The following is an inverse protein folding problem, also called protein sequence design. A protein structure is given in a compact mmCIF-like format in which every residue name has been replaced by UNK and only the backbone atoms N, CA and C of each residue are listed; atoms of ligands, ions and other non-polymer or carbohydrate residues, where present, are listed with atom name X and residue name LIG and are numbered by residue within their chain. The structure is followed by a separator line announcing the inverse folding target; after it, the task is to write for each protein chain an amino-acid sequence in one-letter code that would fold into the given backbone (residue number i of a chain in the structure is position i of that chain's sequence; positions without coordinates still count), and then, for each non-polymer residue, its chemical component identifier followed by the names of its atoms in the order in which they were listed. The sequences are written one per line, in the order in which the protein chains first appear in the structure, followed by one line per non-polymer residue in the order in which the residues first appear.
data_IF_114898642172
#
_entry.id   IF_114898642172
#
_cell.length_a   1.000
_cell.length_b   1.000
_cell.length_c   1.000
_cell.angle_alpha   90.00
_cell.angle_beta   90.00
_cell.angle_gamma   90.00
#
_symmetry.space_group_name_H-M   'P 1'
#
loop_
_entity.id
_entity.type
_entity.pdbx_description
1 polymer ?
#
# COMPACT_ATOMS: atom_id res chain seq x y z
N UNK A 1 -1.62 14.88 -0.73
CA UNK A 1 -1.50 13.28 -1.27
C UNK A 1 -2.48 12.15 -2.00
N UNK A 2 -2.78 13.42 -3.34
CA UNK A 2 -3.74 13.33 -4.42
C UNK A 2 -3.95 11.87 -4.87
N UNK A 3 -2.53 10.86 -4.45
CA UNK A 3 -2.46 9.65 -5.03
C UNK A 3 -2.40 8.48 -4.43
N UNK A 4 -3.48 8.89 -2.72
CA UNK A 4 -4.06 7.82 -1.67
C UNK A 4 -5.00 7.82 -1.97
N UNK A 5 -5.71 6.44 -1.93
CA UNK A 5 -7.07 6.23 -1.91
C UNK A 5 -7.56 7.59 -1.14
N UNK A 6 -7.97 7.76 0.15
CA UNK A 6 -8.27 8.91 1.28
C UNK A 6 -8.30 10.35 0.22
N UNK A 7 -6.85 10.59 -0.26
CA UNK A 7 -6.83 11.67 -1.00
C UNK A 7 -7.17 12.15 -2.33
N UNK A 8 -7.89 10.96 -3.03
CA UNK A 8 -8.32 11.09 -4.32
C UNK A 8 -10.32 10.96 -4.06
N UNK A 9 -10.39 9.92 -2.66
CA UNK A 9 -12.29 10.47 -1.89
C UNK A 9 -12.41 11.71 -1.92
N UNK A 10 -11.35 12.38 -0.87
CA UNK A 10 -12.16 13.69 -1.03
C UNK A 10 -11.44 14.69 -1.83
N UNK A 11 -10.56 14.58 -2.92
CA UNK A 11 -10.38 15.35 -4.36
C UNK A 11 -11.70 14.93 -5.22
N UNK A 12 -11.74 16.22 -6.10
CA UNK A 12 -12.97 17.00 -7.13
C UNK A 12 -12.82 15.13 -8.08
N UNK A 13 -12.06 14.54 -8.03
CA UNK A 13 -11.59 13.51 -9.27
C UNK A 13 -11.93 12.07 -8.64
N UNK A 14 -12.49 11.69 -8.00
CA UNK A 14 -12.90 10.01 -7.43
C UNK A 14 -14.59 10.03 -7.99
N UNK A 15 -14.96 9.92 -8.83
CA UNK A 15 -16.58 9.97 -9.30
C UNK A 15 -16.40 8.01 -9.69
N UNK A 16 -16.40 6.95 -8.45
CA UNK A 16 -17.43 5.92 -8.69
C UNK A 16 -17.51 5.22 -7.89
N UNK A 17 -16.37 4.84 -6.92
CA UNK A 17 -16.17 3.11 -6.59
C UNK A 17 -16.00 3.45 -5.05
N UNK A 18 -16.54 4.68 -3.82
CA UNK A 18 -17.07 4.40 -3.01
C UNK A 18 -17.96 4.85 -2.80
N UNK A 19 -19.22 4.13 -2.27
CA UNK A 19 -20.32 4.50 -2.11
C UNK A 19 -20.72 4.93 -0.37
N UNK A 20 -21.35 6.00 0.24
CA UNK A 20 -21.32 6.25 1.29
C UNK A 20 -23.09 5.11 1.76
N UNK A 21 -22.61 4.55 2.93
CA UNK A 21 -23.78 4.18 3.77
C UNK A 21 -24.63 4.89 3.80
N UNK A 22 -26.48 4.71 4.14
CA UNK A 22 -27.29 5.42 4.64
C UNK A 22 -27.31 6.50 5.34
N UNK A 23 -26.49 6.06 6.39
CA UNK A 23 -25.33 7.11 7.52
C UNK A 23 -24.60 7.93 7.08
N UNK A 24 -23.96 8.05 5.50
CA UNK A 24 -22.93 8.78 5.04
C UNK A 24 -21.68 8.66 5.38
N UNK A 25 -21.49 6.90 6.23
CA UNK A 25 -20.52 6.62 6.26
C UNK A 25 -19.99 5.79 5.74
N UNK A 26 -18.36 5.39 5.27
CA UNK A 26 -17.56 4.40 4.30
C UNK A 26 -16.91 3.42 4.87
N UNK A 27 -17.24 2.17 4.40
CA UNK A 27 -16.70 0.79 5.01
C UNK A 27 -15.63 0.67 4.37
N UNK A 28 -14.30 0.34 4.81
CA UNK A 28 -12.92 -0.22 5.09
C UNK A 28 -13.11 -2.00 4.90
N UNK A 29 -12.44 -2.54 4.47
CA UNK A 29 -12.04 -4.00 4.08
C UNK A 29 -11.68 -3.95 5.29
N UNK A 30 -12.19 -5.87 5.46
CA UNK A 30 -11.98 -6.61 6.53
C UNK A 30 -10.61 -6.79 6.83
N UNK A 31 -9.94 -6.50 7.88
CA UNK A 31 -8.84 -7.19 8.37
C UNK A 31 -8.17 -5.12 9.08
N UNK A 32 -8.66 -4.47 8.33
CA UNK A 32 -7.58 -3.08 8.63
C UNK A 32 -8.31 -2.86 10.25
N UNK A 33 -7.74 -2.68 11.11
CA UNK A 33 -7.94 -2.55 12.68
C UNK A 33 -8.06 -1.02 12.92
N UNK A 34 -8.83 -0.33 13.38
CA UNK A 34 -9.05 0.93 13.88
C UNK A 34 -7.63 1.35 14.38
N UNK A 35 -6.74 1.00 14.93
CA UNK A 35 -5.25 1.08 15.21
C UNK A 35 -4.74 1.46 14.17
N UNK A 36 -4.68 0.38 13.07
CA UNK A 36 -3.64 0.28 11.61
C UNK A 36 -4.28 1.65 11.63
N UNK A 37 -5.43 2.16 10.92
CA UNK A 37 -6.37 2.97 10.37
C UNK A 37 -6.00 4.59 11.30
N UNK A 38 -6.08 4.56 12.82
CA UNK A 38 -5.44 5.89 13.07
C UNK A 38 -4.13 5.78 12.63
N UNK A 39 -3.28 4.89 12.56
CA UNK A 39 -1.55 4.93 12.27
C UNK A 39 -1.27 5.95 10.83
N UNK A 40 -2.37 5.22 9.91
CA UNK A 40 -2.59 5.59 8.69
C UNK A 40 -2.96 7.02 8.50
N UNK A 41 -3.81 7.76 9.42
CA UNK A 41 -4.32 9.44 9.47
C UNK A 41 -3.04 10.06 9.71
N UNK A 42 -1.72 9.49 10.29
CA UNK A 42 -0.46 10.21 10.24
C UNK A 42 -0.10 10.72 9.48
N UNK A 43 -0.11 10.01 8.17
CA UNK A 43 0.57 10.23 7.05
C UNK A 43 -0.11 11.69 6.52
N UNK A 44 -1.33 11.88 6.52
CA UNK A 44 -2.18 13.02 5.97
C UNK A 44 -1.40 14.15 7.11
N UNK A 45 -1.20 13.96 7.83
CA UNK A 45 -0.84 14.79 8.96
C UNK A 45 0.38 15.53 9.06
N UNK A 46 1.26 14.31 9.23
CA UNK A 46 2.77 15.00 9.25
C UNK A 46 3.53 14.29 8.28
N UNK A 47 2.80 13.35 7.32
CA UNK A 47 3.41 12.90 5.87
C UNK A 47 4.53 11.41 6.53
N UNK A 48 4.16 10.81 7.54
CA UNK A 48 4.89 9.66 7.70
C UNK A 48 4.20 9.10 8.95
N UNK A 49 3.94 7.27 8.72
CA UNK A 49 3.16 6.54 9.77
C UNK A 49 3.93 6.06 10.22
N UNK A 50 3.98 5.80 11.64
CA UNK A 50 4.24 5.06 12.93
C UNK A 50 3.71 4.50 13.49
N UNK A 51 4.45 2.76 12.92
CA UNK A 51 4.20 1.58 13.22
C UNK A 51 4.19 0.98 14.11
N UNK A 52 2.55 0.92 15.06
CA UNK A 52 1.92 1.05 16.79
C UNK A 52 2.62 -0.88 17.15
N UNK A 53 3.53 -0.87 18.16
CA UNK A 53 4.22 -1.87 18.51
C UNK A 53 3.79 -2.96 18.51
N UNK A 54 1.96 -2.88 18.78
CA UNK A 54 0.97 -4.00 18.66
C UNK A 54 0.66 -4.54 17.17
N UNK A 55 1.17 -3.47 16.13
CA UNK A 55 0.72 -4.20 14.83
C UNK A 55 1.73 -4.45 14.63
N UNK A 56 2.15 -6.15 13.19
CA UNK A 56 2.85 -6.46 12.67
C UNK A 56 3.55 -5.85 11.23
N UNK A 57 4.62 -5.61 10.62
CA UNK A 57 4.71 -4.86 9.89
C UNK A 57 3.98 -5.13 8.60
N UNK A 58 4.03 -6.58 8.05
CA UNK A 58 2.94 -7.29 6.91
C UNK A 58 1.55 -6.64 7.46
N UNK A 59 0.93 -6.32 8.32
CA UNK A 59 -0.46 -6.17 8.18
C UNK A 59 -0.82 -4.66 8.11
N UNK A 60 0.39 -3.87 8.30
CA UNK A 60 0.59 -2.31 7.99
C UNK A 60 1.15 -2.27 6.58
N UNK A 61 1.64 -3.18 6.15
CA UNK A 61 1.97 -2.90 4.93
C UNK A 61 0.38 -3.65 3.46
N UNK A 62 -0.14 -3.94 4.22
CA UNK A 62 -1.45 -4.79 3.38
C UNK A 62 -2.67 -3.41 3.41
N UNK A 63 -2.49 -2.89 4.59
CA UNK A 63 -2.99 -1.68 4.48
C UNK A 63 -2.82 -0.62 3.39
N UNK A 64 -1.51 -0.63 3.55
CA UNK A 64 -0.91 0.70 2.90
C UNK A 64 -0.95 0.62 1.42
N UNK A 65 -0.88 -0.82 1.01
CA UNK A 65 -1.37 -0.83 -0.37
C UNK A 65 -3.32 -0.80 -0.53
N UNK A 66 -3.87 -1.13 0.52
CA UNK A 66 -5.20 -1.05 0.22
C UNK A 66 -5.30 0.59 0.38
N UNK A 67 -4.67 1.26 0.53
CA UNK A 67 -5.18 3.13 0.41
C UNK A 67 -4.28 3.78 -0.01
N UNK A 68 -3.62 2.79 -0.94
CA UNK A 68 -2.35 3.31 -2.06
C UNK A 68 -1.52 4.24 -1.12
N UNK A 69 -0.77 4.11 0.06
CA UNK A 69 0.64 4.82 0.17
C UNK A 69 1.03 4.00 0.42
N UNK A 70 2.11 5.07 -0.10
CA UNK A 70 3.52 4.34 -0.37
C UNK A 70 4.54 3.95 1.32
N UNK A 71 4.70 2.61 0.92
CA UNK A 71 5.69 1.86 1.72
C UNK A 71 6.82 1.54 1.50
N UNK A 72 7.93 2.77 1.78
CA UNK A 72 9.37 2.86 2.03
C UNK A 72 9.83 3.58 3.61
N UNK A 73 10.82 3.39 3.02
CA UNK A 73 11.83 4.41 4.62
C UNK A 73 11.16 5.50 4.72
N UNK A 74 11.13 6.23 3.85
CA UNK A 74 10.80 7.98 3.81
C UNK A 74 9.28 7.60 4.36
N UNK A 75 8.38 6.71 4.12
CA UNK A 75 6.63 6.83 4.92
C UNK A 75 6.70 6.13 5.91
N UNK A 76 7.22 5.06 6.07
CA UNK A 76 7.47 4.42 7.03
C UNK A 76 8.53 4.33 8.56
N UNK A 77 7.91 4.39 9.76
CA UNK A 77 8.74 4.62 10.75
C UNK A 77 8.71 3.37 12.07
N UNK A 78 9.54 2.34 12.37
CA UNK A 78 8.94 1.12 13.29
C UNK A 78 9.92 0.92 14.01
N UNK A 79 9.82 0.20 14.99
CA UNK A 79 10.72 -0.27 16.21
C UNK A 79 11.28 -1.60 15.12
N UNK A 80 10.66 -2.66 14.75
CA UNK A 80 10.81 -3.34 13.91
C UNK A 80 11.32 -3.55 12.69
N UNK A 81 12.70 -3.27 12.62
CA UNK A 81 13.81 -2.81 11.11
C UNK A 81 13.62 -3.85 10.68
N UNK A 82 13.70 -5.60 10.90
CA UNK A 82 13.75 -6.41 10.25
C UNK A 82 12.49 -6.89 9.92
N UNK A 83 11.37 -6.54 10.17
CA UNK A 83 10.03 -7.23 9.38
C UNK A 83 10.11 -6.00 8.50
N UNK A 84 10.69 -4.53 8.44
CA UNK A 84 10.47 -3.69 7.51
C UNK A 84 10.92 -3.75 6.65
N UNK A 85 12.59 -4.32 6.90
CA UNK A 85 13.17 -4.18 5.11
C UNK A 85 13.34 -5.56 5.13
N UNK A 86 12.71 -6.75 5.60
CA UNK A 86 12.11 -7.81 4.68
C UNK A 86 10.98 -7.17 3.87
N UNK A 87 9.97 -6.62 4.06
CA UNK A 87 8.93 -5.84 3.79
C UNK A 87 9.66 -5.21 2.46
N UNK A 88 10.59 -4.65 2.41
CA UNK A 88 11.47 -3.73 1.01
C UNK A 88 12.18 -4.49 0.48
N UNK A 89 12.87 -5.70 1.07
CA UNK A 89 13.30 -6.51 0.41
C UNK A 89 12.65 -7.32 -0.68
N UNK A 90 11.31 -7.69 -0.28
CA UNK A 90 10.56 -8.10 -0.90
C UNK A 90 10.22 -7.64 -2.13
N UNK A 91 9.90 -6.44 -2.11
CA UNK A 91 9.33 -5.39 -3.17
C UNK A 91 10.80 -5.22 -4.31
N UNK A 92 11.46 -5.18 -3.90
CA UNK A 92 13.06 -5.28 -4.78
C UNK A 92 13.00 -6.51 -5.23
N UNK A 93 13.26 -7.79 -4.82
CA UNK A 93 13.00 -8.92 -5.86
C UNK A 93 12.04 -9.47 -6.34
N UNK A 94 10.20 -8.71 -6.22
CA UNK A 94 9.61 -8.47 -7.48
C UNK A 94 9.79 -7.82 -8.69
N UNK A 95 10.41 -6.58 -8.35
CA UNK A 95 10.73 -6.11 -8.97
C UNK A 95 11.99 -6.36 -10.10
N UNK A 96 12.97 -6.83 -9.86
CA UNK A 96 14.43 -7.78 -10.27
C UNK A 96 14.10 -9.24 -11.20
N UNK A 97 12.52 -9.32 -10.77
CA UNK A 97 11.89 -10.78 -11.12
C UNK A 97 11.12 -10.43 -12.18
N UNK A 98 10.25 -9.03 -12.55
CA UNK A 98 9.76 -8.52 -13.73
C UNK A 98 10.92 -8.14 -14.32
N UNK A 99 11.87 -6.92 -14.07
CA UNK A 99 13.29 -7.38 -15.15
C UNK A 99 13.66 -8.44 -16.10
N UNK A 100 13.74 -9.35 -15.25
CA UNK A 100 14.36 -11.12 -15.82
C UNK A 100 13.06 -11.42 -16.52
N UNK A 101 11.69 -11.62 -16.52
CA UNK A 101 10.67 -12.00 -17.28
C UNK A 101 10.68 -11.17 -18.60
N UNK A 102 10.48 -9.80 -18.75
CA UNK A 102 10.72 -8.93 -19.71
C UNK A 102 11.57 -9.14 -20.27
N UNK A 103 13.03 -9.49 -19.38
CA UNK A 103 14.08 -9.43 -20.74
C UNK A 103 14.60 -11.28 -21.18
N UNK A 104 14.38 -11.83 -20.40
CA UNK A 104 14.18 -13.66 -21.04
C UNK A 104 13.71 -14.05 -21.08
N UNK A 105 12.11 -14.04 -20.79
CA UNK A 105 10.81 -14.60 -21.13
C UNK A 105 10.44 -14.20 -21.59
N UNK A 106 9.50 -13.03 -22.25
CA UNK A 106 8.84 -12.89 -23.02
C UNK A 106 9.34 -12.84 -24.34
N UNK A 107 10.54 -12.72 -24.86
CA UNK A 107 10.97 -12.57 -26.02
C UNK A 107 10.84 -14.28 -26.67
N UNK A 108 10.85 -15.09 -25.99
CA UNK A 108 10.85 -16.24 -26.34
C UNK A 108 9.42 -17.01 -26.09
N UNK A 109 8.76 -16.48 -25.44
CA UNK A 109 6.82 -16.68 -25.50
C UNK A 109 7.04 -15.94 -26.95
N UNK A 110 6.54 -15.13 -27.31
CA UNK A 110 6.06 -14.29 -28.17
C UNK A 110 6.91 -14.83 -29.41
N UNK A 111 7.83 -15.65 -29.09
CA UNK A 111 8.64 -16.56 -30.48
C UNK A 111 8.00 -17.47 -30.80
N UNK A 112 7.39 -18.19 -29.60
CA UNK A 112 6.79 -19.67 -29.66
C UNK A 112 5.27 -19.74 -30.24
N UNK A 113 4.56 -18.46 -30.17
CA UNK A 113 3.25 -18.19 -30.26
C UNK A 113 2.86 -17.99 -32.04
N UNK A 114 3.86 -17.65 -32.46
CA UNK A 114 4.02 -17.21 -34.17
C UNK A 114 3.87 -18.62 -34.76
#
# INVERSE_FOLDING_TARGET
HTNTMLGRMFSTSWETSLVANERGEYEIANGISATIFRALLDFYSIGTIRCPPSVSIQDLREACDYFLIPFDQLTIQCQDLCGLLHELSNDGAKKQFEVFLEKNIFPVLVESAQ
#
